data_IF_548632467046
#
_entry.id   IF_548632467046
#
_cell.length_a   1.000
_cell.length_b   1.000
_cell.length_c   1.000
_cell.angle_alpha   90.00
_cell.angle_beta   90.00
_cell.angle_gamma   90.00
#
_symmetry.space_group_name_H-M   'P 1'
#
loop_
_entity.id
_entity.type
_entity.pdbx_description
1 polymer ?
#
# COMPACT_ATOMS: atom_id res chain seq x y z
N UNK A 1 6.81 -13.19 0.38
CA UNK A 1 5.38 -13.37 -0.51
C UNK A 1 5.37 -11.65 -1.19
N UNK A 2 4.53 -11.88 -2.11
CA UNK A 2 4.10 -10.74 -3.33
C UNK A 2 2.89 -10.55 -2.74
N UNK A 3 2.48 -8.98 -3.02
CA UNK A 3 1.37 -8.35 -2.57
C UNK A 3 0.76 -7.80 -4.07
N UNK A 4 -0.50 -7.58 -4.30
CA UNK A 4 -0.98 -5.97 -5.25
C UNK A 4 -2.59 -6.22 -5.01
N UNK A 5 -2.18 -4.78 -3.94
CA UNK A 5 -3.12 -4.23 -3.06
C UNK A 5 -3.15 -2.57 -3.48
N UNK A 6 -4.26 -2.22 -3.18
CA UNK A 6 -4.74 -0.69 -2.87
C UNK A 6 -3.68 -0.35 -1.40
N UNK A 7 -3.99 -0.92 -0.66
CA UNK A 7 -3.62 -0.81 0.78
C UNK A 7 -2.18 -0.61 0.73
N UNK A 8 -0.99 -0.69 -0.68
CA UNK A 8 0.09 -0.42 -0.80
C UNK A 8 0.74 0.49 -1.43
N UNK A 9 -0.42 1.61 -1.95
CA UNK A 9 -0.63 2.53 -2.56
C UNK A 9 0.01 3.96 -1.99
N UNK A 10 1.35 4.46 -2.90
CA UNK A 10 2.14 5.62 -1.58
C UNK A 10 1.20 6.30 -1.49
N UNK A 11 0.33 6.81 -2.65
CA UNK A 11 -0.66 8.47 -2.22
C UNK A 11 -1.33 8.12 -0.90
N UNK A 12 -1.61 7.16 -0.14
CA UNK A 12 -1.97 6.97 1.16
C UNK A 12 -1.00 7.61 1.93
N UNK A 13 -0.01 8.09 2.09
CA UNK A 13 0.88 8.32 2.89
C UNK A 13 0.62 9.95 2.71
N UNK A 14 -0.60 10.63 1.69
CA UNK A 14 -0.98 11.85 1.75
C UNK A 14 -2.40 11.43 2.33
N UNK A 15 -2.74 11.00 2.42
CA UNK A 15 -4.72 10.55 2.06
C UNK A 15 -4.62 10.44 3.69
N UNK A 16 -3.68 9.85 4.63
CA UNK A 16 -3.98 8.99 5.62
C UNK A 16 -3.56 9.81 7.62
N UNK A 17 -3.91 9.47 8.35
CA UNK A 17 -2.89 10.44 9.25
C UNK A 17 -1.84 9.21 9.85
N UNK A 18 -1.12 10.01 9.90
CA UNK A 18 0.05 9.61 10.92
C UNK A 18 -0.50 8.14 12.22
N UNK A 19 -0.03 7.38 12.25
CA UNK A 19 -0.58 5.91 13.21
C UNK A 19 -1.52 5.10 12.39
N UNK A 20 -2.14 5.54 10.87
CA UNK A 20 -3.17 4.43 10.65
C UNK A 20 -2.65 3.15 10.51
N UNK A 21 -3.32 2.67 10.61
CA UNK A 21 -3.46 0.85 10.84
C UNK A 21 -3.35 0.15 9.32
N UNK A 22 -3.84 1.22 8.56
CA UNK A 22 -3.07 0.93 6.49
C UNK A 22 -2.03 1.49 6.51
N UNK A 23 -1.45 2.40 6.37
CA UNK A 23 0.28 2.90 6.89
C UNK A 23 1.23 2.62 7.50
N UNK A 24 0.56 1.12 8.79
CA UNK A 24 1.05 0.73 9.43
C UNK A 24 1.50 -1.24 8.52
N UNK A 25 0.16 -1.48 7.98
CA UNK A 25 -0.10 -2.15 7.03
C UNK A 25 1.08 -2.40 5.91
N UNK A 26 1.06 -1.04 5.34
CA UNK A 26 1.95 -0.79 3.98
C UNK A 26 3.44 -0.74 4.37
N UNK A 27 3.64 -0.43 5.77
CA UNK A 27 5.29 -0.22 6.28
C UNK A 27 5.86 -1.70 6.06
N UNK A 28 4.76 -2.39 6.23
CA UNK A 28 5.59 -4.45 6.12
C UNK A 28 5.75 -4.88 4.81
N UNK A 29 5.76 -4.16 3.46
CA UNK A 29 6.30 -4.35 2.21
C UNK A 29 6.90 -3.01 1.46
N UNK A 30 8.14 -4.01 0.80
CA UNK A 30 9.02 -3.08 0.14
C UNK A 30 7.92 -2.88 -1.63
N UNK A 31 7.63 -1.68 -1.53
CA UNK A 31 6.96 -1.25 -3.11
C UNK A 31 7.50 -1.02 -3.96
N UNK A 32 7.35 -2.02 -5.14
CA UNK A 32 8.59 -1.65 -6.61
C UNK A 32 7.56 -0.73 -7.68
N UNK A 33 6.52 -0.79 -7.67
CA UNK A 33 5.55 -0.88 -8.97
C UNK A 33 3.93 -0.23 -8.28
N UNK A 34 4.16 0.50 -9.29
CA UNK A 34 1.97 1.09 -9.42
C UNK A 34 1.60 0.77 -10.35
N UNK A 35 0.37 0.36 -10.48
CA UNK A 35 -0.70 0.19 -11.31
C UNK A 35 -1.90 0.90 -11.31
N UNK A 36 -2.05 1.71 -11.87
CA UNK A 36 -3.41 2.47 -12.22
C UNK A 36 -4.49 2.13 -12.87
N UNK A 37 -4.41 0.66 -13.15
CA UNK A 37 -5.62 0.11 -14.16
C UNK A 37 -7.12 -0.47 -13.48
N UNK A 38 -6.29 -0.07 -12.02
CA UNK A 38 -8.00 -0.44 -11.20
C UNK A 38 -8.24 0.60 -10.32
N UNK A 39 -9.16 0.93 -10.40
CA UNK A 39 -10.54 2.33 -8.90
C UNK A 39 -10.44 1.07 -7.55
N UNK A 40 -9.74 0.04 -7.39
CA UNK A 40 -9.87 -0.96 -6.19
C UNK A 40 -10.47 0.11 -4.88
N UNK A 41 -9.67 1.36 -4.55
CA UNK A 41 -9.52 1.77 -3.58
C UNK A 41 -11.20 2.46 -2.99
N UNK A 42 -11.61 3.24 -4.08
CA UNK A 42 -12.56 3.56 -4.80
C UNK A 42 -13.97 2.54 -4.45
N UNK A 43 -13.85 1.36 -4.69
CA UNK A 43 -14.60 0.45 -4.65
C UNK A 43 -14.65 0.16 -2.94
N UNK A 44 -13.71 0.06 -2.85
CA UNK A 44 -13.53 -0.65 -0.97
C UNK A 44 -13.45 0.21 0.13
N UNK A 45 -13.50 1.69 -0.56
CA UNK A 45 -13.80 2.10 0.57
C UNK A 45 -15.42 3.08 0.31
N UNK A 46 -16.05 2.86 -0.70
CA UNK A 46 -17.32 3.80 -0.80
C UNK A 46 -18.21 2.86 -0.75
N UNK A 47 -17.70 1.52 -1.17
CA UNK A 47 -18.48 -0.31 -1.56
C UNK A 47 -18.97 0.20 -3.31
N UNK A 48 -18.66 1.20 -4.36
CA UNK A 48 -18.63 0.83 -5.60
C UNK A 48 -18.13 2.00 -5.70
N UNK A 49 -17.89 1.99 -7.57
CA UNK A 49 -17.39 3.58 -8.23
C UNK A 49 -18.24 4.02 -8.92
N UNK A 50 -18.32 5.22 -8.92
CA UNK A 50 -19.15 6.07 -9.40
C UNK A 50 -18.19 7.40 -10.38
N UNK A 51 -18.55 7.82 -11.41
CA UNK A 51 -17.90 8.96 -12.02
C UNK A 51 -18.18 10.29 -11.42
N UNK A 52 -19.33 10.50 -11.01
CA UNK A 52 -19.35 11.53 -9.82
C UNK A 52 -18.73 11.63 -8.55
N UNK A 53 -17.33 12.25 -8.37
CA UNK A 53 -16.66 12.09 -7.12
C UNK A 53 -17.23 12.43 -5.93
N UNK A 54 -18.47 13.56 -6.23
CA UNK A 54 -18.90 14.36 -5.17
C UNK A 54 -20.12 13.31 -4.85
N UNK A 55 -20.12 12.66 -5.29
CA UNK A 55 -21.77 11.73 -4.72
C UNK A 55 -21.27 10.91 -3.96
N UNK A 56 -19.71 10.51 -3.57
CA UNK A 56 -19.03 9.52 -2.76
C UNK A 56 -19.71 9.73 -1.13
N UNK A 57 -19.78 8.82 -0.50
CA UNK A 57 -20.17 9.03 1.22
C UNK A 57 -18.96 9.35 1.93
N UNK A 58 -19.54 10.27 3.09
CA UNK A 58 -18.21 10.67 3.92
C UNK A 58 -18.39 10.56 4.90
N UNK A 59 -18.71 9.05 5.67
CA UNK A 59 -19.49 8.50 6.74
C UNK A 59 -18.36 8.23 7.62
N UNK A 60 -16.85 8.03 7.15
CA UNK A 60 -15.48 7.87 7.92
C UNK A 60 -14.91 8.61 7.46
N UNK A 61 -13.76 8.49 8.66
CA UNK A 61 -12.42 9.52 8.50
C UNK A 61 -11.64 9.24 6.92
N UNK A 62 -11.63 7.98 6.66
CA UNK A 62 -11.33 7.35 5.12
C UNK A 62 -11.64 8.02 3.88
N UNK A 63 -13.25 7.55 4.22
CA UNK A 63 -14.11 8.35 2.92
C UNK A 63 -13.72 9.95 2.95
N UNK A 64 -13.97 10.52 4.12
CA UNK A 64 -13.51 11.75 4.51
C UNK A 64 -12.40 12.22 3.08
N UNK A 65 -10.96 11.40 4.29
CA UNK A 65 -9.62 11.62 3.20
C UNK A 65 -9.73 11.77 1.65
N UNK A 66 -9.85 10.26 1.21
CA UNK A 66 -10.01 9.65 -0.10
C UNK A 66 -10.81 10.48 -0.93
N UNK A 67 -11.76 10.83 -0.61
CA UNK A 67 -13.17 12.06 -1.56
C UNK A 67 -12.28 13.08 -1.74
N UNK A 68 -11.71 13.76 -0.60
CA UNK A 68 -11.06 14.88 -1.00
C UNK A 68 -9.34 14.83 -1.52
N UNK A 69 -9.38 13.72 -1.82
CA UNK A 69 -7.83 14.09 -2.68
C UNK A 69 -8.76 13.34 -4.01
N UNK A 70 -9.28 12.57 -3.62
CA UNK A 70 -9.55 12.59 -5.70
C UNK A 70 -10.48 13.37 -5.96
N UNK A 71 -11.24 14.78 -5.33
CA UNK A 71 -11.38 15.70 -6.05
C UNK A 71 -10.76 16.77 -6.18
N UNK A 72 -9.53 16.91 -5.58
CA UNK A 72 -7.80 17.69 -6.30
C UNK A 72 -7.30 17.25 -7.06
N UNK A 73 -8.25 15.83 -8.35
CA UNK A 73 -7.74 15.68 -9.30
C UNK A 73 -6.63 14.57 -9.05
N UNK A 74 -6.62 14.12 -8.18
CA UNK A 74 -5.14 12.89 -8.01
C UNK A 74 -6.24 11.23 -8.26
N UNK A 75 -5.30 10.58 -8.29
CA UNK A 75 -6.00 9.02 -7.93
C UNK A 75 -5.06 8.52 -7.15
N UNK A 76 -5.46 7.24 -7.02
CA UNK A 76 -4.85 6.15 -6.01
C UNK A 76 -4.50 4.75 -6.82
N UNK A 77 -3.40 4.85 -6.99
CA UNK A 77 -2.90 3.29 -7.52
C UNK A 77 -2.99 2.15 -6.76
N UNK A 78 -3.28 0.71 -7.21
CA UNK A 78 -2.56 0.05 -6.96
C UNK A 78 -1.32 -0.49 -6.21
N UNK A 79 -1.05 -0.56 -5.18
CA UNK A 79 0.49 -1.33 -5.12
C UNK A 79 0.91 -2.55 -5.42
N UNK A 80 2.25 -2.79 -5.75
CA UNK A 80 3.51 -4.23 -6.20
C UNK A 80 4.33 -4.48 -5.32
N UNK A 81 3.86 -4.79 -4.29
CA UNK A 81 4.83 -5.04 -3.35
C UNK A 81 5.92 -6.82 -2.70
N UNK A 82 6.55 -6.46 -2.41
CA UNK A 82 7.05 -8.02 -1.31
C UNK A 82 7.22 -7.34 0.43
N UNK A 83 6.64 -8.49 0.85
CA UNK A 83 6.86 -8.38 2.70
C UNK A 83 8.41 -8.40 2.91
N UNK A 84 9.07 -6.91 3.38
CA UNK A 84 9.99 -7.20 3.71
C UNK A 84 10.73 -8.19 4.47
N UNK A 85 11.95 -8.61 3.87
CA UNK A 85 13.14 -9.62 4.19
C UNK A 85 13.27 -9.72 5.74
N UNK A 86 13.15 -9.30 6.68
CA UNK A 86 13.27 -8.97 7.78
C UNK A 86 11.82 -9.65 8.92
N UNK A 87 10.94 -9.54 7.90
CA UNK A 87 9.67 -9.94 8.71
C UNK A 87 9.80 -11.24 8.09
N UNK A 88 10.53 -11.87 7.25
CA UNK A 88 10.13 -13.11 6.12
C UNK A 88 11.04 -14.45 7.04
N UNK A 89 11.90 -14.04 8.40
CA UNK A 89 12.72 -15.00 8.78
C UNK A 89 13.80 -15.17 8.08
N UNK A 90 13.97 -15.17 6.40
CA UNK A 90 14.58 -15.29 5.72
C UNK A 90 16.15 -14.75 6.15
N UNK A 91 15.95 -13.62 7.36
CA UNK A 91 16.86 -12.46 7.52
C UNK A 91 18.11 -13.03 8.18
N UNK A 92 17.66 -14.48 9.38
CA UNK A 92 17.94 -14.99 10.22
C UNK A 92 19.05 -16.21 9.33
N UNK A 93 19.16 -16.25 8.34
CA UNK A 93 20.13 -17.13 7.83
C UNK A 93 21.63 -16.73 7.33
N UNK A 94 21.74 -15.77 6.96
CA UNK A 94 23.01 -15.13 6.89
C UNK A 94 23.78 -15.20 7.60
N UNK A 95 23.08 -14.68 9.30
CA UNK A 95 24.37 -14.65 10.18
C UNK A 95 24.83 -15.84 10.60
N UNK A 96 23.96 -17.48 10.21
CA UNK A 96 25.19 -18.31 10.77
C UNK A 96 26.02 -18.85 9.90
N UNK A 97 26.10 -18.64 8.92
CA UNK A 97 27.02 -19.23 7.89
C UNK A 97 28.37 -18.45 7.83
N UNK A 98 28.94 -18.51 8.85
CA UNK A 98 30.50 -17.86 9.07
C UNK A 98 31.03 -18.68 8.26
N UNK A 99 30.67 -19.01 6.85
CA UNK A 99 31.79 -19.87 5.63
C UNK A 99 32.91 -19.29 5.27
N UNK A 100 33.96 -19.37 5.66
CA UNK A 100 35.44 -19.28 5.03
C UNK A 100 35.15 -19.53 3.41
N UNK A 101 35.60 -18.30 2.47
CA UNK A 101 35.95 -18.63 1.37
C UNK A 101 37.00 -19.38 1.03
N UNK A 102 37.08 -20.57 0.47
CA UNK A 102 38.51 -20.94 -0.16
C UNK A 102 38.28 -20.65 -1.36
N UNK A 103 39.01 -20.06 -2.36
CA UNK A 103 39.20 -19.99 -3.50
C UNK A 103 39.77 -21.46 -4.05
N UNK A 104 39.11 -22.47 -5.09
CA UNK A 104 39.80 -23.24 -6.13
C UNK A 104 39.39 -23.01 -7.06
#
# INVERSE_FOLDING_TARGET
MHCHSWLLSPELDDILPPGSNILYFKSLYDVYEEDFSFRQAEERVFGEIRDDIASYPERTGLQRSLKRYLLSGHRVSMGLGFVRAELTGAARTAEENGGVWYEK
#
